data_IF_802934756592
#
_entry.id   IF_802934756592
#
_cell.length_a   1.000
_cell.length_b   1.000
_cell.length_c   1.000
_cell.angle_alpha   90.00
_cell.angle_beta   90.00
_cell.angle_gamma   90.00
#
_symmetry.space_group_name_H-M   'P 1'
#
loop_
_entity.id
_entity.type
_entity.pdbx_description
1 polymer ?
#
# COMPACT_ATOMS: atom_id res chain seq x y z
N UNK A 1 -1.11 -20.75 5.26
CA UNK A 1 -1.48 -19.64 6.41
C UNK A 1 -1.63 -20.16 7.59
N UNK A 2 -1.72 -20.45 8.75
CA UNK A 2 -1.73 -21.23 9.89
C UNK A 2 -2.66 -20.43 10.96
N UNK A 3 -3.81 -21.15 11.61
CA UNK A 3 -5.10 -20.62 12.26
C UNK A 3 -4.64 -19.13 13.09
N UNK A 4 -3.30 -19.72 14.18
CA UNK A 4 -2.58 -18.70 14.99
C UNK A 4 -2.40 -17.40 13.89
N UNK A 5 -1.76 -17.13 12.37
CA UNK A 5 -1.52 -15.97 11.54
C UNK A 5 -2.51 -15.48 11.57
N UNK A 6 -4.12 -15.95 11.15
CA UNK A 6 -5.18 -15.47 10.78
C UNK A 6 -5.95 -14.79 11.98
N UNK A 7 -5.30 -14.93 13.40
CA UNK A 7 -5.99 -14.74 14.34
C UNK A 7 -4.99 -13.48 14.58
N UNK A 8 -3.53 -13.48 14.71
CA UNK A 8 -3.03 -12.25 14.81
C UNK A 8 -3.28 -11.20 13.78
N UNK A 9 -3.06 -11.66 12.69
CA UNK A 9 -3.74 -10.96 11.49
C UNK A 9 -5.20 -9.74 11.95
N UNK A 10 -6.25 -10.75 11.92
CA UNK A 10 -7.42 -10.41 12.42
C UNK A 10 -7.68 -9.11 13.60
N UNK A 11 -6.89 -9.52 14.28
CA UNK A 11 -6.16 -8.85 15.89
C UNK A 11 -5.67 -7.14 15.31
N UNK A 12 -4.92 -7.74 14.67
CA UNK A 12 -4.14 -6.27 14.02
C UNK A 12 -4.89 -5.47 13.19
N UNK A 13 -5.86 -6.17 12.16
CA UNK A 13 -6.79 -5.42 11.93
C UNK A 13 -7.77 -4.25 12.33
N UNK A 14 -8.03 -5.39 13.44
CA UNK A 14 -9.06 -4.98 14.98
C UNK A 14 -7.95 -3.60 15.35
N UNK A 15 -7.29 -3.27 15.63
CA UNK A 15 -5.97 -2.40 16.13
C UNK A 15 -5.96 -1.14 15.65
N UNK A 16 -5.90 -1.73 13.77
CA UNK A 16 -5.69 -0.69 12.95
C UNK A 16 -7.04 0.74 12.95
N UNK A 17 -8.27 -0.34 12.57
CA UNK A 17 -9.59 0.60 12.69
C UNK A 17 -9.72 0.88 14.06
N UNK A 18 -9.45 0.95 15.13
CA UNK A 18 -9.79 1.00 16.92
C UNK A 18 -8.65 2.12 16.53
N UNK A 19 -7.15 2.27 16.21
CA UNK A 19 -6.33 3.55 16.32
C UNK A 19 -6.86 4.68 14.79
N UNK A 20 -7.58 4.34 13.94
CA UNK A 20 -7.98 5.12 12.72
C UNK A 20 -9.19 6.24 13.79
N UNK A 21 -10.19 5.37 14.02
CA UNK A 21 -11.33 5.94 14.81
C UNK A 21 -10.83 6.83 16.22
N UNK A 22 -9.66 6.35 17.07
CA UNK A 22 -9.14 7.08 17.74
C UNK A 22 -8.71 8.55 17.19
N UNK A 23 -7.94 8.64 16.22
CA UNK A 23 -7.07 9.76 14.96
C UNK A 23 -8.05 10.60 14.69
N UNK A 24 -9.64 9.86 14.31
CA UNK A 24 -10.66 10.61 13.61
C UNK A 24 -10.91 11.81 15.00
N UNK A 25 -11.07 11.84 16.25
CA UNK A 25 -12.01 12.71 16.96
C UNK A 25 -10.68 13.65 16.98
N UNK A 26 -9.05 13.95 17.11
CA UNK A 26 -8.45 15.04 17.00
C UNK A 26 -7.19 14.36 16.32
N UNK A 27 -7.69 14.64 15.00
CA UNK A 27 -6.21 14.04 14.18
C UNK A 27 -5.19 14.79 14.78
N UNK A 28 -4.91 16.46 14.63
CA UNK A 28 -3.43 17.07 15.41
C UNK A 28 -3.16 16.46 16.56
N UNK A 29 -3.63 15.88 17.61
CA UNK A 29 -3.53 15.67 18.66
C UNK A 29 -3.14 14.05 18.96
N UNK A 30 -3.81 13.08 18.18
CA UNK A 30 -3.64 11.90 18.16
C UNK A 30 -2.92 10.87 17.41
N UNK A 31 -2.37 11.19 16.15
CA UNK A 31 -1.40 11.35 15.29
C UNK A 31 -0.43 10.98 15.86
N UNK A 32 0.21 11.99 16.71
CA UNK A 32 1.63 11.45 17.41
C UNK A 32 1.29 10.40 18.18
N UNK A 33 0.31 10.55 18.99
CA UNK A 33 0.30 9.34 20.37
C UNK A 33 0.30 8.11 19.90
N UNK A 34 -0.69 7.74 18.49
CA UNK A 34 -0.77 6.72 17.87
C UNK A 34 0.69 6.18 17.13
N UNK A 35 1.27 7.23 16.67
CA UNK A 35 3.05 6.96 16.29
C UNK A 35 4.24 6.58 17.57
N UNK A 36 3.74 7.41 18.34
CA UNK A 36 4.15 6.36 19.73
C UNK A 36 4.51 5.42 20.32
N UNK A 37 2.25 4.88 20.15
CA UNK A 37 2.40 3.44 20.02
C UNK A 37 2.94 2.71 19.51
N UNK A 38 3.26 2.83 18.08
CA UNK A 38 3.78 1.90 16.98
C UNK A 38 5.06 1.89 17.22
N UNK A 39 5.97 3.24 17.76
CA UNK A 39 7.41 2.64 18.13
C UNK A 39 7.71 2.28 19.00
N UNK A 40 6.71 2.04 20.34
CA UNK A 40 6.76 1.32 21.25
C UNK A 40 6.39 -0.47 20.83
N UNK A 41 5.83 -0.68 20.24
CA UNK A 41 5.34 -2.09 19.73
C UNK A 41 5.60 -2.53 18.64
N UNK A 42 6.90 -2.02 18.30
CA UNK A 42 7.67 -2.16 16.78
C UNK A 42 8.67 -3.12 16.96
N UNK A 43 9.27 -4.04 16.64
CA UNK A 43 9.92 -4.42 16.70
C UNK A 43 11.51 -3.64 16.54
N UNK A 44 12.80 -4.08 16.99
CA UNK A 44 13.42 -3.23 16.91
C UNK A 44 14.14 -3.16 15.81
N UNK A 45 14.27 -1.90 15.01
CA UNK A 45 14.87 -1.51 13.67
C UNK A 45 13.89 -1.44 12.93
N UNK A 46 12.69 -2.21 13.08
CA UNK A 46 11.50 -2.38 11.93
C UNK A 46 11.49 -1.27 11.36
N UNK A 47 11.28 -0.65 10.16
CA UNK A 47 11.06 0.58 9.45
C UNK A 47 11.89 1.65 10.59
N UNK A 48 12.95 1.61 11.28
CA UNK A 48 13.14 2.70 12.53
C UNK A 48 13.32 4.15 11.43
N UNK A 49 13.89 3.89 10.32
CA UNK A 49 14.30 5.30 9.18
C UNK A 49 12.68 6.12 9.00
N UNK A 50 12.29 5.17 8.10
CA UNK A 50 10.76 5.39 8.24
C UNK A 50 10.18 5.82 9.02
N UNK A 51 9.83 5.52 10.05
CA UNK A 51 9.20 5.81 11.10
C UNK A 51 9.47 7.35 11.54
N UNK A 52 11.28 7.63 11.71
CA UNK A 52 11.47 8.79 12.69
C UNK A 52 11.17 9.84 11.69
N UNK A 53 11.52 9.94 10.18
CA UNK A 53 11.07 10.80 8.75
C UNK A 53 9.64 11.30 9.14
N UNK A 54 8.80 10.13 9.17
CA UNK A 54 7.72 10.45 9.62
C UNK A 54 7.23 11.67 10.65
N UNK A 55 7.67 11.07 11.94
CA UNK A 55 7.74 12.08 12.89
C UNK A 55 8.08 13.24 12.52
N UNK A 56 9.58 13.64 12.28
CA UNK A 56 9.81 14.28 12.32
C UNK A 56 9.39 15.37 11.10
N UNK A 57 8.56 15.15 10.31
CA UNK A 57 8.02 15.62 9.30
C UNK A 57 6.69 16.32 9.56
N UNK A 58 6.07 15.32 10.78
CA UNK A 58 4.99 15.77 11.82
C UNK A 58 5.64 16.95 12.95
N UNK A 59 5.90 16.67 13.20
CA UNK A 59 6.64 17.94 14.18
C UNK A 59 7.09 18.93 13.68
N UNK A 60 7.43 18.85 12.42
CA UNK A 60 7.96 20.37 11.89
C UNK A 60 7.05 20.79 10.54
N UNK A 61 5.55 20.11 11.16
CA UNK A 61 4.59 20.35 9.68
C UNK A 61 5.27 20.14 8.65
N UNK A 62 5.99 19.60 8.30
CA UNK A 62 6.39 19.45 6.78
C UNK A 62 5.97 18.47 5.48
N UNK A 63 5.89 18.28 4.84
CA UNK A 63 5.35 17.48 3.55
C UNK A 63 4.63 16.53 4.47
N UNK A 64 5.26 15.55 5.03
CA UNK A 64 4.49 14.38 5.42
C UNK A 64 3.53 15.05 6.72
N UNK A 65 3.18 15.76 6.93
CA UNK A 65 2.06 16.69 7.74
C UNK A 65 0.85 16.83 7.02
N UNK A 66 1.64 17.67 5.69
CA UNK A 66 0.73 18.05 4.66
C UNK A 66 -0.06 16.55 4.16
N UNK A 67 0.34 15.82 3.86
CA UNK A 67 0.22 14.36 3.55
C UNK A 67 -0.87 13.38 4.07
N UNK A 68 -0.55 13.42 5.79
CA UNK A 68 -1.42 12.48 6.39
C UNK A 68 -2.68 13.99 6.66
N UNK A 69 -2.35 15.41 6.74
CA UNK A 69 -3.89 16.13 6.30
C UNK A 69 -4.72 15.49 5.25
N UNK A 70 -4.13 15.75 4.09
CA UNK A 70 -4.82 15.32 2.83
C UNK A 70 -5.86 14.29 2.87
N UNK A 71 -4.68 12.72 3.91
CA UNK A 71 -5.29 11.35 3.88
C UNK A 71 -6.26 11.64 4.88
N UNK A 72 -6.34 12.48 6.16
CA UNK A 72 -7.63 12.61 6.58
C UNK A 72 -8.62 13.18 6.18
N UNK A 73 -8.72 13.97 5.60
CA UNK A 73 -9.65 14.56 4.69
C UNK A 73 -10.43 14.05 4.16
N UNK A 74 -10.11 12.67 3.70
CA UNK A 74 -10.79 11.69 2.64
C UNK A 74 -12.13 10.84 3.37
N UNK A 75 -13.01 10.67 2.38
CA UNK A 75 -14.25 9.72 3.49
C UNK A 75 -13.43 8.67 4.36
N UNK A 76 -13.94 8.13 5.47
CA UNK A 76 -13.51 7.17 6.31
C UNK A 76 -13.88 6.31 6.19
N UNK A 77 -14.20 5.72 5.16
CA UNK A 77 -14.60 4.13 4.56
C UNK A 77 -13.30 4.19 3.55
N UNK A 78 -13.48 4.91 3.07
CA UNK A 78 -12.31 5.18 1.80
C UNK A 78 -10.77 4.98 3.05
N UNK A 79 -10.56 6.05 3.67
CA UNK A 79 -9.67 5.69 4.49
C UNK A 79 -9.21 4.45 5.05
N UNK A 80 -10.52 3.80 5.45
CA UNK A 80 -10.44 2.75 6.06
C UNK A 80 -9.85 1.24 5.14
N UNK A 81 -10.25 1.98 3.99
CA UNK A 81 -10.46 0.72 3.25
C UNK A 81 -8.87 1.02 2.65
N UNK A 82 -8.31 1.82 2.45
CA UNK A 82 -7.35 2.14 1.99
C UNK A 82 -6.14 1.67 3.48
N UNK A 83 -6.06 2.01 4.29
CA UNK A 83 -5.06 1.30 5.38
C UNK A 83 -5.28 -0.01 5.59
N UNK A 84 -6.64 -0.31 5.68
CA UNK A 84 -6.90 -1.89 5.61
C UNK A 84 -5.77 -2.82 4.60
N UNK A 85 -5.95 -2.36 3.46
CA UNK A 85 -5.45 -2.60 1.72
C UNK A 85 -3.79 -2.45 2.22
N UNK A 86 -3.59 -1.35 2.35
CA UNK A 86 -2.27 -0.85 2.52
C UNK A 86 -0.84 -1.55 3.35
N UNK A 87 -1.43 -1.54 4.64
CA UNK A 87 -1.30 -2.10 5.71
C UNK A 87 -1.28 -3.29 6.20
N UNK A 88 -2.58 -3.38 6.00
CA UNK A 88 -2.75 -5.51 6.45
C UNK A 88 -2.80 -6.22 5.62
N UNK A 89 -2.79 -5.80 4.45
CA UNK A 89 -3.31 -7.12 3.21
C UNK A 89 -1.96 -6.93 2.79
N UNK A 90 -1.47 -5.39 2.01
CA UNK A 90 -0.31 -5.78 1.45
C UNK A 90 1.23 -5.14 2.02
N UNK A 91 1.24 -4.90 3.52
CA UNK A 91 2.14 -4.80 4.57
C UNK A 91 2.89 -5.92 5.03
N UNK A 92 1.47 -6.68 5.43
CA UNK A 92 1.63 -7.43 6.66
C UNK A 92 2.54 -9.19 6.23
N UNK A 93 0.37 -9.59 5.84
CA UNK A 93 -0.46 -10.61 4.94
C UNK A 93 0.53 -11.28 4.09
N UNK A 94 0.86 -9.83 3.10
CA UNK A 94 1.25 -10.00 1.84
C UNK A 94 2.97 -10.65 1.96
N UNK A 95 3.54 -9.23 2.75
CA UNK A 95 5.04 -9.81 3.09
C UNK A 95 5.25 -11.03 3.61
N UNK A 96 4.70 -11.64 4.80
CA UNK A 96 4.71 -12.62 5.25
C UNK A 96 4.43 -13.61 4.24
N UNK A 97 3.55 -13.78 3.29
CA UNK A 97 3.53 -14.68 2.57
C UNK A 97 4.33 -15.46 1.08
N UNK A 98 5.14 -13.40 1.18
CA UNK A 98 6.01 -13.50 -0.36
C UNK A 98 7.20 -14.20 0.33
N UNK A 99 7.85 -13.80 1.74
CA UNK A 99 8.90 -14.44 2.17
C UNK A 99 8.82 -16.51 2.40
N UNK A 100 7.44 -16.48 2.64
CA UNK A 100 7.17 -17.75 3.02
C UNK A 100 7.35 -18.73 1.31
N UNK A 101 6.82 -17.89 0.40
CA UNK A 101 6.72 -18.25 -1.22
C UNK A 101 8.49 -18.39 -1.66
N UNK A 102 9.09 -17.22 -1.27
CA UNK A 102 10.16 -16.77 -1.38
C UNK A 102 11.34 -18.24 -1.28
N UNK A 103 11.32 -18.45 0.43
CA UNK A 103 11.74 -19.59 0.96
C UNK A 103 11.30 -20.91 0.19
N UNK A 104 10.55 -21.11 -0.32
CA UNK A 104 9.93 -22.43 -0.92
C UNK A 104 10.39 -22.66 -2.09
N UNK A 105 10.08 -21.78 -2.86
CA UNK A 105 10.34 -21.21 -4.64
C UNK A 105 12.01 -21.15 -4.68
N UNK A 106 12.63 -20.86 -3.90
CA UNK A 106 14.26 -20.04 -4.75
C UNK A 106 14.04 -18.83 -5.34
N UNK A 107 12.51 -18.21 -5.24
CA UNK A 107 12.37 -16.72 -5.84
C UNK A 107 12.34 -16.04 -5.00
N UNK A 108 12.53 -14.45 -5.78
CA UNK A 108 12.06 -13.43 -5.47
C UNK A 108 10.56 -12.66 -5.63
N UNK A 109 9.69 -12.65 -4.87
CA UNK A 109 8.42 -12.26 -4.79
C UNK A 109 8.24 -10.82 -4.74
N UNK A 110 7.84 -9.96 -6.06
CA UNK A 110 7.46 -8.44 -6.42
C UNK A 110 6.37 -8.21 -5.04
N UNK A 111 6.68 -7.34 -4.28
CA UNK A 111 6.01 -6.55 -3.69
C UNK A 111 4.89 -5.91 -3.91
N UNK A 112 5.35 -5.19 -5.45
CA UNK A 112 4.35 -4.05 -6.41
C UNK A 112 4.06 -4.78 -7.78
N UNK A 113 3.07 -4.68 -8.36
CA UNK A 113 3.36 -4.89 -10.31
C UNK A 113 2.90 -3.63 -10.44
N UNK A 114 3.36 -3.67 -11.46
CA UNK A 114 3.28 -2.25 -12.48
C UNK A 114 2.68 -2.47 -13.45
N UNK A 115 1.78 -1.92 -14.15
CA UNK A 115 0.47 -3.07 -14.93
C UNK A 115 0.50 -1.37 -15.91
N UNK A 116 0.98 -1.86 -17.37
CA UNK A 116 0.36 -1.05 -18.49
C UNK A 116 -0.71 -1.50 -19.52
N UNK A 117 -2.06 -1.59 -18.70
CA UNK A 117 -3.13 -2.12 -19.50
C UNK A 117 -3.85 -1.62 -20.82
N UNK A 118 -2.93 -0.36 -21.24
CA UNK A 118 -3.14 -0.29 -22.89
C UNK A 118 -1.40 0.89 -23.06
N UNK A 119 -1.32 0.95 -24.55
CA UNK A 119 -0.99 1.10 -25.16
C UNK A 119 -1.44 2.47 -25.87
N UNK A 120 -2.97 2.83 -26.05
CA UNK A 120 -3.87 3.65 -26.27
C UNK A 120 -3.97 5.27 -25.82
N UNK A 121 -2.63 5.64 -25.43
CA UNK A 121 -2.63 7.13 -25.42
C UNK A 121 -2.68 7.66 -26.27
N UNK A 122 -3.42 9.04 -26.08
CA UNK A 122 -3.91 10.15 -26.99
C UNK A 122 -2.64 11.11 -26.52
N UNK A 123 -1.54 11.17 -25.49
CA UNK A 123 -1.05 11.97 -25.11
C UNK A 123 0.59 11.99 -25.95
N UNK A 124 1.50 12.99 -26.13
CA UNK A 124 2.87 12.84 -26.47
C UNK A 124 3.74 13.44 -25.72
N UNK A 125 4.12 13.27 -24.71
CA UNK A 125 4.85 13.87 -23.09
C UNK A 125 6.17 13.06 -23.65
N UNK A 126 7.11 14.71 -23.54
CA UNK A 126 8.22 14.38 -23.53
C UNK A 126 9.03 13.36 -22.97
N UNK A 127 9.80 12.92 -24.15
CA UNK A 127 10.47 11.26 -22.99
C UNK A 127 9.76 10.31 -22.34
N UNK A 128 8.85 9.90 -23.03
CA UNK A 128 7.54 9.26 -22.77
C UNK A 128 7.81 7.65 -23.26
N UNK A 129 8.51 7.17 -22.55
CA UNK A 129 9.08 5.59 -22.93
C UNK A 129 8.09 4.75 -23.61
N UNK A 130 6.54 5.20 -23.45
CA UNK A 130 5.86 4.30 -23.92
C UNK A 130 5.16 4.77 -25.05
N UNK A 131 6.04 6.12 -26.05
CA UNK A 131 5.26 6.94 -26.50
C UNK A 131 5.20 5.94 -27.94
N UNK A 132 6.60 4.90 -28.16
CA UNK A 132 6.81 4.06 -29.28
C UNK A 132 6.12 3.00 -29.44
N UNK A 133 5.10 2.70 -28.66
CA UNK A 133 4.61 0.93 -28.47
C UNK A 133 2.90 1.46 -29.40
N UNK A 134 2.92 2.34 -29.60
CA UNK A 134 1.61 2.55 -30.82
C UNK A 134 0.40 2.02 -30.36
N UNK A 135 -1.23 2.13 -30.09
CA UNK A 135 -2.35 2.14 -29.79
C UNK A 135 -2.70 0.70 -30.11
N UNK A 136 -1.86 -0.59 -30.27
CA UNK A 136 -2.58 -1.77 -30.30
C UNK A 136 -2.26 -2.50 -29.24
N UNK A 137 -1.50 -2.37 -28.59
CA UNK A 137 -1.40 -3.52 -26.87
C UNK A 137 -2.18 -2.97 -25.63
N UNK A 138 -3.26 -4.17 -25.61
CA UNK A 138 -4.05 -3.98 -24.70
C UNK A 138 -4.05 -5.26 -23.54
N UNK A 139 -4.18 -4.99 -22.37
CA UNK A 139 -4.37 -6.66 -21.73
C UNK A 139 -6.09 -6.71 -21.47
N UNK A 140 -6.74 -7.65 -21.76
CA UNK A 140 -7.91 -8.02 -21.69
C UNK A 140 -8.17 -8.16 -20.03
N UNK A 141 -9.53 -7.55 -19.51
CA UNK A 141 -10.06 -7.66 -17.73
C UNK A 141 -9.83 -9.07 -17.83
N UNK A 142 -9.78 -10.25 -18.06
CA UNK A 142 -9.49 -11.96 -18.12
C UNK A 142 -7.89 -11.96 -17.59
N UNK A 143 -7.20 -11.24 -18.85
CA UNK A 143 -5.42 -11.58 -18.29
C UNK A 143 -5.27 -10.33 -17.15
N UNK A 144 -5.74 -9.24 -16.53
CA UNK A 144 -5.79 -8.60 -15.42
C UNK A 144 -5.89 -9.10 -13.83
N UNK A 145 -7.37 -9.72 -14.31
CA UNK A 145 -7.62 -10.56 -13.23
C UNK A 145 -7.47 -11.87 -12.57
N UNK A 146 -6.40 -12.60 -13.77
CA UNK A 146 -5.31 -13.51 -13.98
C UNK A 146 -4.21 -13.01 -13.17
N UNK A 147 -3.77 -11.96 -13.54
CA UNK A 147 -2.52 -11.58 -13.10
C UNK A 147 -2.57 -11.62 -11.43
N UNK A 148 -3.88 -10.20 -11.03
CA UNK A 148 -4.11 -9.84 -9.64
C UNK A 148 -4.20 -11.11 -8.57
N UNK A 149 -5.28 -12.10 -9.32
CA UNK A 149 -5.93 -13.89 -8.67
C UNK A 149 -4.05 -14.09 -8.49
N UNK A 150 -3.21 -14.44 -9.56
CA UNK A 150 -2.20 -15.50 -9.13
C UNK A 150 -0.81 -14.43 -8.25
N UNK A 151 -1.05 -13.13 -8.34
CA UNK A 151 0.27 -12.44 -7.50
C UNK A 151 -0.87 -12.14 -5.23
N UNK A 152 -1.72 -12.61 -5.50
CA UNK A 152 -2.40 -12.56 -4.41
C UNK A 152 -2.35 -13.86 -3.79
N UNK A 153 -1.80 -15.06 -4.66
CA UNK A 153 -0.95 -16.21 -4.01
C UNK A 153 -0.10 -16.18 -3.04
N UNK A 154 0.67 -15.19 -4.46
CA UNK A 154 2.19 -15.19 -4.01
C UNK A 154 2.42 -13.96 -2.81
N UNK A 155 1.09 -13.39 -2.38
CA UNK A 155 1.69 -12.00 -1.49
C UNK A 155 1.35 -11.03 -1.79
N UNK A 156 1.30 -11.06 -3.25
CA UNK A 156 1.48 -9.56 -4.00
C UNK A 156 -0.04 -8.33 -4.15
N UNK A 157 0.12 -7.81 -3.14
CA UNK A 157 -1.23 -6.94 -2.87
C UNK A 157 -1.26 -5.64 -3.40
N UNK A 158 -0.31 -5.42 -3.82
CA UNK A 158 0.06 -3.96 -3.96
C UNK A 158 0.09 -3.71 -5.83
N UNK A 159 -1.25 -3.23 -6.49
CA UNK A 159 -0.94 -3.04 -7.65
C UNK A 159 -0.84 -1.65 -8.55
N UNK A 160 -0.52 -1.05 -9.58
CA UNK A 160 -0.27 0.38 -9.94
C UNK A 160 -0.17 0.35 -11.33
N UNK A 161 -1.06 1.20 -11.81
CA UNK A 161 -1.76 1.04 -13.62
C UNK A 161 -1.23 2.48 -14.02
N UNK A 162 -0.44 2.35 -14.64
CA UNK A 162 0.26 3.03 -16.03
C UNK A 162 -0.45 3.47 -17.09
N UNK A 163 0.10 4.24 -17.14
CA UNK A 163 0.05 4.55 -18.94
C UNK A 163 -1.21 5.45 -19.08
N UNK A 164 -2.15 5.22 -19.58
CA UNK A 164 -3.01 6.93 -20.25
C UNK A 164 -3.88 7.05 -19.33
N UNK A 165 -3.34 8.18 -18.57
CA UNK A 165 -4.25 8.70 -17.55
C UNK A 165 -5.59 9.45 -17.88
N UNK A 166 -5.99 8.79 -18.92
CA UNK A 166 -7.19 10.73 -20.15
C UNK A 166 -7.93 9.53 -19.78
N UNK A 167 -8.44 8.22 -18.77
CA UNK A 167 -9.43 7.49 -18.65
C UNK A 167 -10.07 7.84 -17.45
N UNK A 168 -8.52 8.79 -16.37
CA UNK A 168 -9.40 9.30 -15.44
C UNK A 168 -9.84 10.18 -15.08
#
# INVERSE_FOLDING_TARGET
MNVVDTIKNAAFASAIQAALKYMDKDPETNIPKVMSIVDKAAPEGWYAGQRNAIRQGIAEKGNWYELATKVWALDPEVRKTFFTNFIVNASLKGSALQKETEEKEDCNVPWAILLDPTSACNLHCTGCWAAEYGHKLNLSLETIDDIITQGKKLGTYMYIYTLSLIHI
#
